data_IF_841091145421
#
_entry.id   IF_841091145421
#
_cell.length_a   1.000
_cell.length_b   1.000
_cell.length_c   1.000
_cell.angle_alpha   90.00
_cell.angle_beta   90.00
_cell.angle_gamma   90.00
#
_symmetry.space_group_name_H-M   'P 1'
#
loop_
_entity.id
_entity.type
_entity.pdbx_description
1 polymer ?
#
# COMPACT_ATOMS: atom_id res chain seq x y z
N UNK A 1 13.14 29.32 -11.90
CA UNK A 1 12.61 28.46 -12.86
C UNK A 1 11.36 27.85 -12.51
N UNK A 2 10.02 28.31 -11.94
CA UNK A 2 9.36 27.90 -11.04
C UNK A 2 8.33 27.04 -11.47
N UNK A 3 8.54 25.56 -10.41
CA UNK A 3 8.22 24.21 -10.95
C UNK A 3 6.20 24.63 -10.59
N UNK A 4 5.74 23.88 -11.60
CA UNK A 4 4.42 24.35 -11.75
C UNK A 4 3.64 23.58 -10.46
N UNK A 5 2.65 23.82 -9.85
CA UNK A 5 2.11 23.18 -8.67
C UNK A 5 2.11 21.77 -8.40
N UNK A 6 1.65 21.11 -9.87
CA UNK A 6 1.17 19.88 -10.16
C UNK A 6 2.37 18.92 -10.38
N UNK A 7 3.49 19.21 -10.64
CA UNK A 7 4.39 18.53 -11.24
C UNK A 7 5.58 18.07 -9.60
N UNK A 8 5.37 18.84 -8.96
CA UNK A 8 5.98 18.45 -7.21
C UNK A 8 5.15 17.88 -6.86
N UNK A 9 4.10 17.77 -6.49
CA UNK A 9 3.15 16.89 -6.15
C UNK A 9 3.30 15.73 -6.71
N UNK A 10 3.08 15.11 -7.79
CA UNK A 10 3.67 13.66 -8.30
C UNK A 10 4.97 13.69 -8.48
N UNK A 11 5.91 13.91 -8.29
CA UNK A 11 7.40 13.44 -7.63
C UNK A 11 7.09 13.30 -6.39
N UNK A 12 6.28 13.98 -5.63
CA UNK A 12 6.09 13.71 -4.33
C UNK A 12 5.49 12.20 -3.74
N UNK A 13 4.54 12.36 -5.13
CA UNK A 13 3.84 10.92 -4.47
C UNK A 13 4.61 10.10 -5.01
N UNK A 14 5.38 9.58 -6.24
CA UNK A 14 6.01 8.66 -7.31
C UNK A 14 7.16 8.34 -5.71
N UNK A 15 7.91 9.30 -5.17
CA UNK A 15 8.69 9.03 -4.18
C UNK A 15 8.08 8.39 -2.78
N UNK A 16 7.28 9.33 -2.08
CA UNK A 16 6.58 8.61 -1.29
C UNK A 16 6.00 6.96 -1.07
N UNK A 17 5.65 6.89 -2.54
CA UNK A 17 4.90 5.53 -3.33
C UNK A 17 6.23 4.45 -3.32
N UNK A 18 7.23 4.81 -4.02
CA UNK A 18 8.48 4.09 -4.28
C UNK A 18 8.96 3.70 -2.86
N UNK A 19 9.29 5.22 -2.09
CA UNK A 19 9.40 4.37 -0.28
C UNK A 19 8.76 3.82 0.33
N UNK A 20 7.31 3.41 0.59
CA UNK A 20 6.89 2.93 0.78
C UNK A 20 6.76 1.05 0.28
N UNK A 21 6.71 0.91 -1.09
CA UNK A 21 7.56 -0.33 -2.27
C UNK A 21 8.49 -0.49 -1.54
N UNK A 22 9.67 0.10 -1.39
CA UNK A 22 10.54 -0.39 -0.64
C UNK A 22 10.85 -0.90 0.24
N UNK A 23 10.47 0.12 1.38
CA UNK A 23 10.45 -0.49 2.95
C UNK A 23 9.50 -1.66 2.70
N UNK A 24 8.16 -1.92 2.58
CA UNK A 24 7.63 -2.98 1.98
C UNK A 24 8.55 -4.20 1.93
N UNK A 25 9.09 -4.85 0.50
CA UNK A 25 10.03 -5.66 0.31
C UNK A 25 10.90 -5.91 1.09
N UNK A 26 11.54 -4.83 1.84
CA UNK A 26 12.93 -4.76 2.92
C UNK A 26 12.51 -5.57 3.84
N UNK A 27 11.64 -5.00 4.80
CA UNK A 27 10.66 -6.11 5.62
C UNK A 27 9.97 -7.38 5.35
N UNK A 28 9.44 -7.49 4.37
CA UNK A 28 9.14 -8.75 3.85
C UNK A 28 10.24 -9.72 3.78
N UNK A 29 11.35 -9.42 3.20
CA UNK A 29 12.50 -10.00 2.81
C UNK A 29 13.42 -10.09 4.20
N UNK A 30 13.45 -9.00 5.20
CA UNK A 30 14.10 -9.29 6.01
C UNK A 30 13.60 -10.16 7.22
N UNK A 31 12.62 -10.05 7.38
CA UNK A 31 12.05 -10.65 8.38
C UNK A 31 11.96 -12.25 7.82
N UNK A 32 11.62 -12.14 6.57
CA UNK A 32 11.51 -13.99 6.06
C UNK A 32 13.36 -14.28 5.82
N UNK A 33 14.02 -14.01 5.32
CA UNK A 33 15.34 -14.70 5.02
C UNK A 33 16.32 -14.62 6.55
N UNK A 34 16.07 -13.17 6.99
CA UNK A 34 17.15 -13.06 8.36
C UNK A 34 16.76 -13.47 9.36
N UNK A 35 15.59 -13.60 9.82
CA UNK A 35 14.62 -14.14 10.76
C UNK A 35 14.29 -15.22 10.73
N UNK A 36 13.89 -15.62 9.83
CA UNK A 36 13.26 -16.86 9.44
C UNK A 36 11.86 -17.34 9.64
N UNK A 37 10.99 -15.97 9.44
CA UNK A 37 9.43 -15.62 10.15
C UNK A 37 8.78 -16.36 9.48
N UNK A 38 7.55 -17.06 9.10
CA UNK A 38 6.72 -17.40 7.91
C UNK A 38 6.22 -15.90 7.34
N UNK A 39 6.67 -16.16 6.08
CA UNK A 39 6.02 -15.26 4.89
C UNK A 39 5.31 -14.75 5.05
N UNK A 40 4.00 -15.49 5.46
CA UNK A 40 2.51 -14.35 6.01
C UNK A 40 2.65 -13.59 6.81
N UNK A 41 3.63 -13.70 8.29
CA UNK A 41 3.80 -12.99 9.32
C UNK A 41 4.84 -11.72 8.95
N UNK A 42 5.60 -12.40 8.05
CA UNK A 42 6.73 -10.86 7.72
C UNK A 42 5.92 -10.41 6.66
N UNK A 43 4.89 -10.45 5.70
CA UNK A 43 3.97 -9.99 4.80
C UNK A 43 2.84 -8.90 5.47
N UNK A 44 2.56 -10.08 6.52
CA UNK A 44 1.52 -8.95 7.68
C UNK A 44 2.20 -7.36 8.17
N UNK A 45 3.72 -8.04 8.63
CA UNK A 45 4.09 -6.92 9.23
C UNK A 45 4.64 -5.79 8.58
N UNK A 46 5.13 -6.37 6.77
CA UNK A 46 5.89 -5.27 5.82
C UNK A 46 4.39 -4.53 5.67
N UNK A 47 3.28 -5.39 4.95
CA UNK A 47 2.24 -4.28 4.59
C UNK A 47 1.85 -3.03 6.13
N UNK A 48 1.63 -3.79 7.02
CA UNK A 48 1.67 -2.54 8.30
C UNK A 48 2.17 -1.38 8.27
N UNK A 49 3.76 -1.71 8.04
CA UNK A 49 4.62 -0.58 8.24
C UNK A 49 4.45 0.13 7.20
N UNK A 50 4.38 -0.53 5.93
CA UNK A 50 4.17 0.39 4.46
C UNK A 50 2.36 1.06 4.93
N UNK A 51 1.96 0.97 5.18
CA UNK A 51 0.96 1.69 6.02
C UNK A 51 1.30 3.04 6.51
N UNK A 52 1.74 2.89 7.84
CA UNK A 52 2.18 3.54 8.57
C UNK A 52 3.34 4.36 8.05
N UNK A 53 4.38 4.08 7.38
CA UNK A 53 4.84 4.82 6.28
C UNK A 53 4.25 5.62 5.13
N UNK A 54 3.34 5.12 4.09
CA UNK A 54 2.58 6.07 3.50
C UNK A 54 1.72 7.04 4.17
N UNK A 55 0.72 6.88 5.55
CA UNK A 55 0.34 7.92 6.22
C UNK A 55 1.05 9.03 6.67
N UNK A 56 2.00 8.92 7.51
CA UNK A 56 2.97 9.54 7.44
C UNK A 56 3.20 9.85 6.46
N UNK A 57 4.15 10.01 5.51
CA UNK A 57 4.35 10.71 4.35
C UNK A 57 3.47 11.50 4.06
N UNK A 58 2.13 11.14 3.17
CA UNK A 58 1.19 11.31 2.87
C UNK A 58 0.26 12.83 3.90
N UNK A 59 0.62 12.73 4.94
CA UNK A 59 0.29 13.53 6.37
C UNK A 59 0.87 14.72 6.70
N UNK A 60 2.56 14.50 6.50
CA UNK A 60 3.77 15.54 6.51
C UNK A 60 4.06 16.06 5.52
N UNK A 61 4.32 15.32 3.86
CA UNK A 61 4.85 15.48 2.91
C UNK A 61 3.70 16.43 1.86
N UNK A 62 2.55 15.73 2.03
CA UNK A 62 1.56 16.04 0.73
C UNK A 62 0.48 16.94 1.28
N UNK A 63 0.00 17.01 2.45
CA UNK A 63 -1.12 18.11 3.29
C UNK A 63 -0.09 19.25 3.79
N UNK A 64 1.14 20.07 3.20
CA UNK A 64 0.98 21.23 3.50
C UNK A 64 -0.05 22.42 3.53
N UNK A 65 -1.25 22.23 3.91
CA UNK A 65 -2.19 23.09 4.24
C UNK A 65 -3.69 22.58 4.12
N UNK A 66 -4.41 22.67 5.62
CA UNK A 66 -5.01 24.36 6.06
C UNK A 66 -6.23 24.41 5.57
N UNK A 67 -7.05 23.06 5.63
CA UNK A 67 -8.40 23.56 5.61
C UNK A 67 -9.37 22.18 5.94
N UNK A 68 -10.44 22.88 6.58
CA UNK A 68 -10.84 21.74 7.85
C UNK A 68 -12.30 20.83 7.58
N UNK A 69 -13.21 21.38 6.00
CA UNK A 69 -13.58 20.73 6.09
C UNK A 69 -13.67 19.53 5.33
N UNK A 70 -13.82 17.97 5.75
CA UNK A 70 -14.35 16.93 5.41
C UNK A 70 -12.64 16.10 4.88
N UNK A 71 -11.44 16.36 5.50
CA UNK A 71 -10.25 15.94 5.72
C UNK A 71 -9.70 14.57 6.03
N UNK A 72 -11.12 14.51 7.60
CA UNK A 72 -10.73 13.61 8.52
C UNK A 72 -11.92 12.56 7.77
N UNK A 73 -12.98 12.68 6.63
CA UNK A 73 -13.81 11.60 6.34
C UNK A 73 -12.63 10.94 5.18
N UNK A 74 -12.24 12.03 3.89
CA UNK A 74 -11.23 11.49 3.46
C UNK A 74 -10.32 10.51 3.69
N UNK A 75 -9.61 10.72 4.65
CA UNK A 75 -8.80 9.82 5.71
C UNK A 75 -9.55 8.66 5.99
N UNK A 76 -10.51 8.52 6.79
CA UNK A 76 -10.93 7.55 7.07
C UNK A 76 -11.79 6.60 6.04
N UNK A 77 -12.06 6.80 4.98
CA UNK A 77 -12.39 5.93 3.75
C UNK A 77 -10.95 5.17 3.14
N UNK A 78 -9.57 6.40 2.53
CA UNK A 78 -8.68 5.81 2.46
C UNK A 78 -8.22 4.69 3.28
N UNK A 79 -7.88 4.79 4.30
CA UNK A 79 -7.39 4.33 5.36
C UNK A 79 -8.39 2.55 5.77
N UNK A 80 -9.61 2.96 5.73
CA UNK A 80 -10.81 2.03 5.50
C UNK A 80 -10.39 0.77 4.16
N UNK A 81 -10.37 1.57 2.95
CA UNK A 81 -9.64 0.92 1.81
C UNK A 81 -8.82 0.16 1.98
N UNK A 82 -7.60 1.01 2.50
CA UNK A 82 -6.23 0.26 2.40
C UNK A 82 -6.35 -1.19 3.60
N UNK A 83 -6.97 -0.94 4.52
CA UNK A 83 -7.21 -2.34 5.89
C UNK A 83 -7.78 -3.55 4.77
N UNK A 84 -8.66 -2.89 3.78
CA UNK A 84 -9.67 -3.78 3.38
C UNK A 84 -8.60 -5.09 2.38
N UNK A 85 -7.73 -3.90 1.44
CA UNK A 85 -6.87 -4.39 0.49
C UNK A 85 -5.64 -5.07 0.87
N UNK A 86 -5.31 -4.80 2.17
CA UNK A 86 -4.20 -5.31 2.85
C UNK A 86 -4.78 -6.83 3.17
N UNK A 87 -5.84 -6.92 3.88
CA UNK A 87 -6.57 -7.87 4.20
C UNK A 87 -6.68 -9.06 2.90
N UNK A 88 -6.95 -8.51 2.06
CA UNK A 88 -7.25 -8.83 0.14
C UNK A 88 -5.99 -9.63 -0.05
N UNK A 89 -5.15 -8.94 0.36
CA UNK A 89 -3.16 -9.39 -0.42
C UNK A 89 -3.38 -10.67 0.99
N UNK A 90 -3.50 -10.41 1.74
CA UNK A 90 -2.87 -11.64 3.05
C UNK A 90 -3.65 -12.56 2.50
N UNK A 91 -5.06 -12.92 2.74
CA UNK A 91 -5.65 -14.02 2.28
C UNK A 91 -5.39 -14.38 0.56
N UNK A 92 -5.06 -13.54 -0.05
CA UNK A 92 -4.58 -14.16 -1.42
C UNK A 92 -3.58 -14.68 -1.18
N UNK A 93 -2.41 -14.39 -0.22
CA UNK A 93 -1.07 -14.33 -0.58
C UNK A 93 -1.05 -16.05 0.46
N UNK A 94 -1.74 -16.13 1.28
CA UNK A 94 -2.14 -17.04 2.10
C UNK A 94 -2.33 -18.86 1.24
N UNK A 95 -3.56 -18.60 0.26
CA UNK A 95 -4.29 -19.22 -0.36
C UNK A 95 -3.12 -19.68 -2.15
N UNK A 96 -2.48 -18.51 -2.50
CA UNK A 96 -1.29 -19.03 -3.27
C UNK A 96 -0.24 -19.74 -2.99
N UNK A 97 0.47 -19.28 -2.02
CA UNK A 97 1.32 -20.12 -1.54
C UNK A 97 1.22 -21.39 -0.68
N UNK A 98 0.08 -21.66 0.15
CA UNK A 98 -0.11 -23.06 0.78
C UNK A 98 -1.28 -23.66 0.02
N UNK A 99 -2.38 -23.18 -0.85
CA UNK A 99 -2.50 -24.20 -1.34
C UNK A 99 -1.91 -24.42 -2.88
N UNK A 100 -1.63 -23.43 -3.49
CA UNK A 100 -0.84 -23.76 -4.99
C UNK A 100 0.31 -23.93 -4.88
N UNK A 101 0.77 -23.97 -3.51
CA UNK A 101 2.74 -24.35 -3.51
C UNK A 101 3.63 -23.11 -4.63
N UNK A 102 3.01 -22.00 -4.65
CA UNK A 102 3.87 -20.46 -5.72
C UNK A 102 5.25 -20.54 -4.59
N UNK A 103 5.93 -20.01 -5.51
CA UNK A 103 7.13 -18.76 -4.73
C UNK A 103 6.38 -17.98 -4.20
N UNK A 104 6.52 -17.38 -2.97
CA UNK A 104 6.06 -16.29 -2.50
C UNK A 104 6.07 -15.09 -2.97
N UNK A 105 7.37 -14.54 -3.39
CA UNK A 105 7.76 -13.56 -4.56
C UNK A 105 7.15 -13.34 -5.56
N UNK A 106 6.83 -14.46 -6.09
CA UNK A 106 6.05 -14.84 -7.63
C UNK A 106 4.45 -14.25 -6.88
N UNK A 107 4.30 -15.48 -6.09
CA UNK A 107 2.45 -14.99 -5.22
C UNK A 107 2.46 -13.56 -5.21
N UNK A 108 3.11 -12.60 -4.38
CA UNK A 108 2.88 -11.48 -3.96
C UNK A 108 3.03 -10.43 -5.67
N UNK A 109 3.64 -10.83 -6.27
CA UNK A 109 3.99 -10.00 -7.67
C UNK A 109 2.33 -10.43 -8.66
N UNK A 110 1.86 -11.27 -8.37
CA UNK A 110 0.31 -11.39 -8.93
C UNK A 110 -0.83 -10.97 -8.24
N UNK A 111 -0.61 -11.17 -7.08
CA UNK A 111 -1.62 -10.25 -6.01
C UNK A 111 -1.57 -8.87 -5.96
N UNK A 112 -0.16 -8.28 -6.06
CA UNK A 112 -0.04 -7.01 -6.50
C UNK A 112 -1.12 -6.70 -7.58
N UNK A 113 -0.77 -7.19 -8.60
CA UNK A 113 -1.42 -6.88 -10.00
C UNK A 113 -2.73 -7.19 -9.90
N UNK A 114 -3.34 -7.95 -9.52
CA UNK A 114 -4.94 -8.17 -8.86
C UNK A 114 -5.27 -7.23 -7.85
N UNK A 115 -4.91 -6.63 -6.98
CA UNK A 115 -5.35 -5.74 -6.30
C UNK A 115 -5.52 -4.68 -6.71
N UNK A 116 -4.32 -4.42 -7.56
CA UNK A 116 -4.68 -3.12 -7.93
C UNK A 116 -5.47 -2.90 -9.40
N UNK A 117 -5.77 -3.94 -10.04
CA UNK A 117 -6.91 -4.04 -10.81
C UNK A 117 -8.01 -3.89 -10.57
N UNK A 118 -8.54 -4.33 -9.05
CA UNK A 118 -9.84 -4.70 -8.21
C UNK A 118 -9.97 -2.88 -7.66
N UNK A 119 -8.86 -2.38 -6.99
CA UNK A 119 -8.87 -1.17 -6.51
C UNK A 119 -9.51 -0.21 -7.42
N UNK A 120 -8.79 -0.42 -8.73
CA UNK A 120 -9.68 0.85 -9.31
C UNK A 120 -10.99 0.92 -10.05
N UNK A 121 -11.01 -0.71 -10.50
CA UNK A 121 -12.96 -0.97 -10.30
C UNK A 121 -13.58 -0.42 -8.78
N UNK A 122 -13.00 -0.93 -7.88
CA UNK A 122 -13.78 -0.58 -6.97
C UNK A 122 -14.21 0.73 -6.44
N UNK A 123 -13.04 2.13 -6.85
CA UNK A 123 -12.88 3.02 -6.76
C UNK A 123 -13.45 3.64 -7.75
N UNK A 124 -13.59 3.42 -9.06
CA UNK A 124 -14.66 3.61 -10.37
C UNK A 124 -15.74 3.66 -9.36
N UNK A 125 -16.41 2.62 -8.97
CA UNK A 125 -17.67 2.20 -8.48
C UNK A 125 -17.97 3.04 -7.72
N UNK A 126 -17.67 3.53 -6.75
CA UNK A 126 -17.97 4.83 -5.37
C UNK A 126 -17.95 5.96 -6.05
N UNK A 127 -17.33 6.75 -7.07
CA UNK A 127 -17.02 7.70 -7.38
C UNK A 127 -18.04 8.04 -8.95
N UNK A 128 -18.55 6.97 -9.49
CA UNK A 128 -19.51 7.52 -10.45
C UNK A 128 -20.91 7.29 -9.92
N UNK A 129 -21.32 7.12 -8.32
CA UNK A 129 -22.55 7.36 -7.82
C UNK A 129 -22.57 8.47 -7.41
#
# INVERSE_FOLDING_TARGET
MAIPPRVSQVLRFLSAGGLGVLLYYLVLYGLTDLIGVCYIISAVIASIANLILSFILQKFWTFENKNRKNVRRQMIIYTTMWILFLAANLLLLYVMVEYAHFWYLAAQAIITVVLTVTSYFATKKIFAN
#
